data_IF_438512933379
#
_entry.id   IF_438512933379
#
_cell.length_a   1.000
_cell.length_b   1.000
_cell.length_c   1.000
_cell.angle_alpha   90.00
_cell.angle_beta   90.00
_cell.angle_gamma   90.00
#
_symmetry.space_group_name_H-M   'P 1'
#
loop_
_entity.id
_entity.type
_entity.pdbx_description
1 polymer ?
#
# COMPACT_ATOMS: atom_id res chain seq x y z
N UNK A 1 22.17 -8.77 15.13
CA UNK A 1 21.55 -9.39 16.45
C UNK A 1 22.63 -8.49 17.47
N UNK A 2 24.28 -8.60 17.38
CA UNK A 2 25.13 -7.93 18.22
C UNK A 2 25.01 -6.44 18.42
N UNK A 3 25.01 -5.52 16.75
CA UNK A 3 24.57 -4.18 16.77
C UNK A 3 23.39 -3.96 17.44
N UNK A 4 22.34 -4.58 17.06
CA UNK A 4 20.79 -4.19 17.66
C UNK A 4 21.07 -4.05 18.96
N UNK A 5 22.03 -5.17 19.94
CA UNK A 5 21.81 -4.60 21.00
C UNK A 5 22.25 -3.83 21.68
N UNK A 6 23.64 -3.45 21.11
CA UNK A 6 24.80 -2.51 21.35
C UNK A 6 23.91 -1.00 21.17
N UNK A 7 23.06 -1.02 20.26
CA UNK A 7 22.41 0.60 19.77
C UNK A 7 21.03 0.70 20.84
N UNK A 8 20.79 -0.94 21.62
CA UNK A 8 19.86 -0.91 22.55
C UNK A 8 20.52 -0.12 23.81
N UNK A 9 21.55 -0.55 23.91
CA UNK A 9 22.56 -0.33 25.40
C UNK A 9 22.49 1.30 24.92
N UNK A 10 23.24 1.72 24.07
CA UNK A 10 23.64 3.55 23.84
C UNK A 10 22.66 4.23 24.03
N UNK A 11 20.93 3.45 23.83
CA UNK A 11 20.01 4.17 23.50
C UNK A 11 19.87 4.63 25.58
N UNK A 12 19.82 3.87 25.80
CA UNK A 12 19.54 3.38 27.37
C UNK A 12 20.30 4.41 27.78
N UNK A 13 21.93 4.57 27.91
CA UNK A 13 22.51 4.97 28.52
C UNK A 13 22.46 6.39 28.17
N UNK A 14 22.09 7.06 26.74
CA UNK A 14 21.78 8.13 26.35
C UNK A 14 20.89 8.60 27.04
N UNK A 15 19.55 8.03 27.45
CA UNK A 15 18.23 8.59 28.55
C UNK A 15 18.43 8.42 29.56
N UNK A 16 19.14 8.02 30.11
CA UNK A 16 19.75 8.37 31.79
C UNK A 16 20.56 9.73 31.69
N UNK A 17 21.46 9.89 30.27
CA UNK A 17 22.13 11.39 30.42
C UNK A 17 21.35 12.12 30.12
N UNK A 18 20.52 12.03 29.65
CA UNK A 18 19.32 13.18 29.09
C UNK A 18 18.68 13.43 30.12
N UNK A 19 18.28 12.63 31.32
CA UNK A 19 17.93 13.08 32.17
C UNK A 19 18.03 14.10 33.22
N UNK A 20 19.82 13.18 32.87
CA UNK A 20 20.85 14.05 34.12
C UNK A 20 20.68 15.83 33.63
N UNK A 21 21.18 15.98 32.36
CA UNK A 21 20.94 17.01 31.40
C UNK A 21 19.73 18.20 32.06
N UNK A 22 18.54 17.11 31.77
CA UNK A 22 17.52 18.09 32.00
C UNK A 22 17.26 18.68 33.32
N UNK A 23 18.28 17.73 34.88
CA UNK A 23 17.68 18.19 35.95
C UNK A 23 18.92 19.39 36.15
N UNK A 24 20.09 19.20 35.83
CA UNK A 24 21.36 20.20 35.37
C UNK A 24 20.80 21.74 34.50
N UNK A 25 20.09 21.25 33.56
CA UNK A 25 19.61 22.24 33.14
C UNK A 25 18.69 23.50 33.77
N UNK A 26 17.62 22.56 34.80
CA UNK A 26 16.68 23.26 35.35
C UNK A 26 17.22 24.00 37.16
N UNK A 27 18.42 23.28 37.31
CA UNK A 27 19.13 23.92 38.41
C UNK A 27 20.18 25.12 38.56
N UNK A 28 20.95 24.87 36.94
CA UNK A 28 21.34 25.92 36.17
C UNK A 28 20.39 26.90 35.67
N UNK A 29 19.29 27.21 35.28
CA UNK A 29 18.24 28.06 34.88
C UNK A 29 18.03 28.78 36.58
N UNK A 30 17.37 28.32 37.51
CA UNK A 30 17.45 28.73 38.86
C UNK A 30 18.12 29.58 38.99
N UNK A 31 19.25 28.80 39.50
CA UNK A 31 20.89 29.41 39.42
C UNK A 31 20.56 30.90 38.69
N UNK A 32 20.49 30.99 37.41
CA UNK A 32 20.88 32.47 36.63
C UNK A 32 19.01 33.10 37.04
N UNK A 33 18.14 32.87 37.71
CA UNK A 33 17.29 33.52 38.53
C UNK A 33 17.56 34.20 39.74
N UNK A 34 18.13 33.23 40.01
CA UNK A 34 18.68 33.73 41.95
C UNK A 34 19.83 34.79 41.86
N UNK A 35 20.45 34.91 40.30
CA UNK A 35 21.76 35.35 40.72
C UNK A 35 22.08 36.91 41.08
N UNK A 36 23.03 37.27 41.60
CA UNK A 36 22.74 38.84 42.08
C UNK A 36 23.02 39.66 40.63
N UNK A 37 22.21 40.89 41.16
CA UNK A 37 22.18 42.11 39.78
C UNK A 37 23.01 42.92 40.16
N UNK A 38 23.93 43.05 39.18
CA UNK A 38 24.68 44.33 39.27
C UNK A 38 23.75 45.68 38.30
N UNK A 39 23.83 46.76 38.93
CA UNK A 39 23.60 48.20 38.13
C UNK A 39 24.43 48.82 37.27
N UNK A 40 24.27 49.42 36.40
CA UNK A 40 25.27 50.73 35.25
C UNK A 40 25.30 51.78 36.53
N UNK A 41 25.89 52.67 35.41
CA UNK A 41 25.90 54.42 36.05
C UNK A 41 24.75 55.02 35.41
N UNK A 42 23.80 54.35 34.78
CA UNK A 42 22.32 54.87 34.71
C UNK A 42 21.58 54.43 35.76
N UNK A 43 21.69 53.31 36.47
CA UNK A 43 20.65 52.53 37.20
C UNK A 43 19.93 51.41 36.68
N UNK A 44 20.42 50.98 35.49
CA UNK A 44 19.76 50.31 35.00
C UNK A 44 20.33 48.51 35.12
N UNK A 45 19.62 47.53 35.53
CA UNK A 45 20.15 46.41 36.10
C UNK A 45 20.89 45.89 34.92
N UNK A 46 22.13 45.54 35.12
CA UNK A 46 22.61 44.57 34.04
C UNK A 46 23.59 42.92 34.91
N UNK A 47 23.52 41.93 34.51
CA UNK A 47 23.79 40.73 34.80
C UNK A 47 25.35 40.91 35.33
N UNK A 48 25.61 40.26 36.84
CA UNK A 48 26.39 40.25 37.35
C UNK A 48 27.05 38.83 36.44
N UNK A 49 28.40 38.82 37.11
CA UNK A 49 29.57 37.67 36.44
C UNK A 49 29.08 36.47 36.39
N UNK A 50 28.81 36.23 38.05
CA UNK A 50 28.00 35.06 38.10
C UNK A 50 26.76 34.78 37.31
N UNK A 51 25.59 35.48 36.88
CA UNK A 51 24.46 35.36 35.95
C UNK A 51 25.08 34.83 34.66
N UNK A 52 26.50 35.55 34.05
CA UNK A 52 26.68 35.53 33.11
C UNK A 52 27.87 34.17 32.48
N UNK A 53 27.91 33.77 33.86
CA UNK A 53 28.93 32.32 33.60
C UNK A 53 27.82 31.04 34.05
N UNK A 54 26.48 31.41 34.83
CA UNK A 54 25.41 30.25 35.16
C UNK A 54 25.04 30.25 33.76
N UNK A 55 24.44 31.11 32.69
CA UNK A 55 24.15 31.55 31.86
C UNK A 55 25.18 30.70 30.61
N UNK A 56 26.04 30.68 30.51
CA UNK A 56 26.95 30.14 29.70
C UNK A 56 26.89 28.90 29.93
N UNK A 57 26.94 27.69 31.13
CA UNK A 57 27.06 26.82 31.35
C UNK A 57 25.57 26.14 31.22
N UNK A 58 24.41 26.68 31.21
CA UNK A 58 22.81 26.42 31.03
C UNK A 58 23.42 26.28 29.62
N UNK A 59 23.62 27.42 28.65
CA UNK A 59 23.79 27.19 27.30
C UNK A 59 24.34 26.10 26.96
N UNK A 60 25.17 25.69 27.52
CA UNK A 60 26.21 24.91 26.82
C UNK A 60 25.32 23.05 26.98
N UNK A 61 25.10 23.45 28.74
CA UNK A 61 24.20 21.97 29.07
C UNK A 61 23.02 21.40 27.35
N UNK A 62 22.62 22.82 27.70
CA UNK A 62 20.91 22.89 26.66
C UNK A 62 21.50 22.09 25.45
N UNK A 63 22.86 22.99 25.07
CA UNK A 63 23.20 22.00 23.20
C UNK A 63 23.83 20.46 23.38
N UNK A 64 24.10 20.23 24.52
CA UNK A 64 24.11 18.86 24.78
C UNK A 64 23.17 18.00 24.99
N UNK A 65 21.87 18.43 25.63
CA UNK A 65 20.74 17.60 25.83
C UNK A 65 20.08 17.64 24.43
N UNK A 66 20.10 19.02 23.01
CA UNK A 66 19.83 18.64 22.02
C UNK A 66 20.60 18.20 21.22
N UNK A 67 21.53 17.73 21.05
CA UNK A 67 22.53 16.85 20.61
C UNK A 67 22.43 15.09 20.86
N UNK A 68 21.80 14.96 22.05
CA UNK A 68 21.52 13.92 22.94
C UNK A 68 19.98 13.24 22.57
N UNK A 69 19.40 14.78 22.44
CA UNK A 69 17.96 14.30 21.38
C UNK A 69 17.73 13.64 20.40
N UNK A 70 18.83 14.62 19.23
CA UNK A 70 18.48 14.06 17.81
C UNK A 70 19.71 12.64 17.69
N UNK A 71 20.73 12.14 18.99
CA UNK A 71 21.22 11.40 18.47
C UNK A 71 20.47 9.99 19.01
N UNK A 72 19.66 10.45 20.22
CA UNK A 72 18.48 9.55 20.21
C UNK A 72 17.51 9.12 18.94
N UNK A 73 16.83 10.13 18.66
CA UNK A 73 16.04 10.09 17.44
C UNK A 73 16.29 9.05 16.63
N UNK A 74 17.78 9.22 16.37
CA UNK A 74 18.43 8.54 15.14
C UNK A 74 18.45 7.27 15.72
N UNK A 75 18.87 6.68 16.80
CA UNK A 75 19.32 5.40 17.69
C UNK A 75 18.00 4.91 17.42
N UNK A 76 17.03 5.25 17.16
CA UNK A 76 15.54 4.95 17.48
C UNK A 76 15.28 4.68 16.10
N UNK A 77 15.03 5.58 15.24
CA UNK A 77 15.00 4.99 13.61
C UNK A 77 15.67 3.73 13.22
N UNK A 78 16.92 3.54 13.70
CA UNK A 78 17.75 2.85 13.21
C UNK A 78 17.66 1.94 14.12
N UNK A 79 17.23 1.47 15.40
CA UNK A 79 16.77 -0.02 16.02
C UNK A 79 15.09 -0.36 15.16
N UNK A 80 14.09 -0.04 15.17
CA UNK A 80 13.33 0.23 14.46
C UNK A 80 13.41 -0.71 13.00
N UNK A 81 14.54 0.21 12.28
CA UNK A 81 14.52 -0.67 10.86
C UNK A 81 15.25 -1.89 11.43
N UNK A 82 16.39 -2.18 12.63
CA UNK A 82 17.13 -3.03 12.27
C UNK A 82 16.29 -4.42 13.06
N UNK A 83 15.22 -4.11 13.05
CA UNK A 83 13.96 -4.93 14.10
C UNK A 83 12.72 -5.44 12.61
N UNK A 84 12.26 -4.45 12.13
CA UNK A 84 11.92 -4.70 11.25
C UNK A 84 12.46 -5.90 9.91
N UNK A 85 13.77 -5.02 9.56
CA UNK A 85 14.52 -6.54 9.32
C UNK A 85 15.11 -7.48 9.33
N UNK A 86 15.33 -7.80 10.67
CA UNK A 86 14.94 -8.63 11.34
C UNK A 86 13.89 -10.06 11.48
N UNK A 87 12.29 -9.25 10.93
CA UNK A 87 11.20 -9.97 11.29
C UNK A 87 10.99 -9.87 9.26
N UNK A 88 11.16 -9.33 8.27
CA UNK A 88 10.98 -9.14 7.07
C UNK A 88 11.05 -10.44 6.27
N UNK A 89 11.59 -11.34 6.89
CA UNK A 89 11.58 -12.89 6.14
C UNK A 89 10.04 -13.21 6.36
N UNK A 90 10.32 -13.13 7.68
CA UNK A 90 9.00 -14.25 7.98
C UNK A 90 7.38 -12.97 8.00
N UNK A 91 7.42 -11.47 7.21
CA UNK A 91 6.32 -10.74 7.16
C UNK A 91 6.30 -10.80 5.59
N UNK A 92 7.50 -11.47 4.64
CA UNK A 92 7.28 -11.69 2.94
C UNK A 92 6.83 -13.15 3.28
N UNK A 93 7.18 -13.96 4.59
CA UNK A 93 6.07 -15.33 3.95
C UNK A 93 4.56 -15.20 4.41
N UNK A 94 4.46 -14.64 5.27
CA UNK A 94 2.99 -14.15 6.01
C UNK A 94 2.28 -13.33 4.69
N UNK A 95 3.10 -12.23 4.03
CA UNK A 95 2.36 -11.38 3.23
C UNK A 95 1.92 -12.24 1.94
N UNK A 96 2.93 -13.50 1.40
CA UNK A 96 2.88 -13.65 0.43
C UNK A 96 1.59 -14.89 0.61
N UNK A 97 1.45 -15.53 1.54
CA UNK A 97 0.56 -16.41 1.89
C UNK A 97 -0.76 -15.62 1.93
N UNK A 98 -0.86 -14.77 2.40
CA UNK A 98 -2.60 -13.59 2.37
C UNK A 98 -2.64 -13.42 0.82
N UNK A 99 -1.43 -12.82 0.20
CA UNK A 99 -1.96 -12.85 -1.78
C UNK A 99 -2.51 -13.79 -1.81
N UNK A 100 -1.53 -15.36 -1.95
CA UNK A 100 -2.38 -16.13 -2.82
C UNK A 100 -3.48 -16.68 -2.45
N UNK A 101 -3.98 -16.57 -0.92
CA UNK A 101 -5.10 -16.70 -0.45
C UNK A 101 -6.13 -16.02 -1.00
N UNK A 102 -5.76 -14.44 -1.13
CA UNK A 102 -6.71 -13.43 -1.91
C UNK A 102 -7.15 -13.52 -3.56
N UNK A 103 -5.56 -14.37 -3.78
CA UNK A 103 -5.87 -14.24 -5.33
C UNK A 103 -6.39 -15.82 -5.68
N UNK A 104 -7.20 -16.57 -4.71
CA UNK A 104 -7.62 -17.68 -4.86
C UNK A 104 -9.42 -17.31 -4.71
N UNK A 105 -8.98 -16.64 -3.53
CA UNK A 105 -10.76 -15.96 -3.53
C UNK A 105 -11.03 -15.23 -4.64
N UNK A 106 -10.33 -14.31 -4.91
CA UNK A 106 -10.72 -13.71 -6.81
C UNK A 106 -11.00 -14.24 -7.58
N UNK A 107 -9.95 -15.73 -7.86
CA UNK A 107 -10.03 -16.14 -8.87
C UNK A 107 -11.51 -17.09 -8.52
N UNK A 108 -12.07 -18.12 -7.35
CA UNK A 108 -13.29 -18.72 -7.21
C UNK A 108 -14.10 -17.47 -7.54
N UNK A 109 -14.24 -16.12 -7.11
CA UNK A 109 -15.65 -15.52 -7.54
C UNK A 109 -15.53 -15.08 -8.38
N UNK A 110 -14.63 -14.82 -9.92
CA UNK A 110 -14.62 -14.62 -10.71
C UNK A 110 -15.35 -15.69 -11.66
N UNK A 111 -14.71 -16.94 -11.52
CA UNK A 111 -15.34 -18.51 -11.85
C UNK A 111 -16.93 -18.22 -11.71
N UNK A 112 -17.41 -17.93 -10.03
CA UNK A 112 -18.58 -18.50 -10.44
C UNK A 112 -19.63 -16.92 -10.76
N UNK A 113 -18.83 -16.02 -10.79
CA UNK A 113 -19.40 -14.77 -11.82
C UNK A 113 -19.63 -15.09 -13.54
N UNK A 114 -18.28 -15.52 -14.25
CA UNK A 114 -18.24 -16.38 -15.30
C UNK A 114 -19.92 -16.98 -15.77
N UNK A 115 -19.74 -18.14 -14.80
CA UNK A 115 -21.29 -19.12 -14.50
C UNK A 115 -22.19 -18.63 -14.47
N UNK A 116 -22.84 -17.77 -13.76
CA UNK A 116 -24.18 -17.19 -13.77
C UNK A 116 -24.62 -15.57 -14.55
N UNK A 117 -22.86 -15.24 -14.88
CA UNK A 117 -23.35 -14.64 -16.40
C UNK A 117 -23.82 -14.93 -17.63
N UNK A 118 -22.81 -16.60 -18.04
CA UNK A 118 -22.97 -17.26 -19.08
C UNK A 118 -24.88 -18.03 -18.94
N UNK A 119 -25.03 -18.39 -17.93
CA UNK A 119 -26.15 -18.70 -17.66
C UNK A 119 -27.57 -18.04 -18.18
N UNK A 120 -27.54 -16.04 -17.27
CA UNK A 120 -27.55 -15.44 -17.54
C UNK A 120 -27.70 -14.87 -18.68
N UNK A 121 -27.06 -14.55 -19.66
CA UNK A 121 -26.96 -14.59 -21.22
C UNK A 121 -27.58 -15.90 -21.74
N UNK A 122 -27.57 -16.85 -21.78
CA UNK A 122 -27.99 -17.86 -22.56
C UNK A 122 -29.87 -17.62 -22.19
N UNK A 123 -30.68 -17.36 -20.85
CA UNK A 123 -31.88 -17.57 -20.59
C UNK A 123 -32.14 -16.49 -21.33
N UNK A 124 -31.28 -14.80 -21.34
CA UNK A 124 -31.93 -14.13 -22.35
C UNK A 124 -32.30 -14.16 -23.59
N UNK A 125 -31.11 -14.76 -24.03
CA UNK A 125 -31.03 -14.83 -25.26
C UNK A 125 -32.42 -15.92 -26.06
N UNK A 126 -32.49 -17.09 -25.28
CA UNK A 126 -33.57 -17.91 -25.38
C UNK A 126 -35.02 -17.19 -25.23
N UNK A 127 -35.31 -16.02 -24.45
CA UNK A 127 -36.42 -15.35 -24.26
C UNK A 127 -36.26 -14.15 -25.98
N UNK A 128 -35.32 -13.95 -26.23
CA UNK A 128 -35.32 -13.03 -27.72
C UNK A 128 -35.30 -13.65 -27.96
N UNK A 129 -34.74 -15.06 -28.50
CA UNK A 129 -35.18 -15.66 -29.86
C UNK A 129 -36.45 -16.36 -30.08
N UNK A 130 -36.95 -16.44 -28.62
CA UNK A 130 -38.18 -17.28 -28.69
C UNK A 130 -39.23 -16.02 -29.45
N UNK A 131 -38.79 -14.92 -28.73
CA UNK A 131 -39.68 -13.84 -29.02
C UNK A 131 -39.99 -13.70 -30.83
N UNK A 132 -38.62 -13.57 -31.39
CA UNK A 132 -38.65 -13.26 -32.80
C UNK A 132 -39.11 -14.36 -33.74
N UNK A 133 -38.54 -15.51 -33.16
CA UNK A 133 -39.68 -16.79 -33.85
C UNK A 133 -40.97 -17.14 -33.84
N UNK A 134 -41.83 -16.18 -32.69
CA UNK A 134 -43.15 -16.59 -32.32
C UNK A 134 -43.67 -15.34 -33.42
N UNK A 135 -43.20 -13.94 -33.40
CA UNK A 135 -43.54 -13.02 -34.11
C UNK A 135 -43.56 -13.22 -35.68
N UNK A 136 -42.58 -14.03 -36.51
CA UNK A 136 -42.44 -14.28 -37.59
C UNK A 136 -43.14 -15.60 -37.92
N UNK A 137 -43.70 -16.59 -37.31
CA UNK A 137 -44.30 -17.39 -37.02
C UNK A 137 -45.99 -17.12 -37.00
N UNK A 138 -46.88 -15.90 -36.39
CA UNK A 138 -47.95 -15.16 -36.61
C UNK A 138 -47.89 -14.25 -37.77
N UNK A 139 -46.66 -13.79 -38.36
CA UNK A 139 -46.54 -12.99 -39.55
C UNK A 139 -46.70 -14.19 -40.41
N UNK A 140 -46.31 -15.13 -40.77
CA UNK A 140 -46.45 -15.92 -41.45
C UNK A 140 -47.92 -17.33 -41.47
N UNK A 141 -48.31 -17.11 -40.32
CA UNK A 141 -49.86 -17.17 -41.00
C UNK A 141 -50.64 -16.57 -41.00
N UNK A 142 -50.54 -15.48 -40.38
CA UNK A 142 -52.00 -14.11 -41.13
C UNK A 142 -51.32 -14.17 -42.50
N UNK A 143 -50.59 -14.00 -42.97
CA UNK A 143 -50.52 -13.73 -44.69
C UNK A 143 -51.02 -15.07 -45.15
N UNK A 144 -50.29 -16.59 -44.38
CA UNK A 144 -51.46 -17.56 -45.60
C UNK A 144 -52.77 -17.51 -44.73
N UNK A 145 -53.47 -17.27 -43.81
CA UNK A 145 -54.95 -17.25 -43.65
C UNK A 145 -55.51 -16.08 -44.90
N UNK A 146 -55.09 -14.52 -44.49
CA UNK A 146 -55.24 -13.78 -45.79
C UNK A 146 -55.29 -14.07 -46.86
N UNK A 147 -54.36 -14.78 -47.35
CA UNK A 147 -54.32 -15.11 -48.65
C UNK A 147 -55.35 -16.74 -48.91
N UNK A 148 -55.78 -17.55 -48.12
CA UNK A 148 -56.53 -18.52 -48.28
C UNK A 148 -58.22 -17.46 -48.24
N UNK A 149 -58.45 -16.83 -47.69
CA UNK A 149 -59.46 -15.96 -47.72
C UNK A 149 -59.57 -15.65 -48.91
N UNK A 150 -58.57 -14.34 -49.14
CA UNK A 150 -58.72 -14.23 -50.83
C UNK A 150 -58.92 -14.66 -51.60
N UNK A 151 -58.00 -16.55 -51.74
CA UNK A 151 -58.42 -17.03 -53.03
C UNK A 151 -59.97 -17.73 -52.60
N UNK A 152 -60.79 -18.13 -51.71
CA UNK A 152 -62.23 -18.89 -51.44
C UNK A 152 -61.59 -20.62 -51.17
N UNK A 153 -61.14 -20.80 -51.17
CA UNK A 153 -60.51 -22.33 -50.99
C UNK A 153 -60.91 -22.61 -49.89
N UNK A 154 -61.97 -23.74 -49.08
CA UNK A 154 -62.12 -23.66 -47.92
C UNK A 154 -61.11 -24.83 -47.20
N UNK A 155 -60.42 -25.43 -48.21
CA UNK A 155 -59.60 -26.62 -47.99
C UNK A 155 -58.48 -25.89 -47.13
N UNK A 156 -57.94 -24.61 -47.88
CA UNK A 156 -56.75 -23.93 -47.51
C UNK A 156 -56.83 -23.08 -46.36
N UNK A 157 -58.20 -22.50 -46.38
CA UNK A 157 -59.07 -21.50 -45.00
C UNK A 157 -58.64 -22.42 -43.77
N UNK A 158 -59.44 -23.56 -43.63
CA UNK A 158 -58.84 -24.44 -42.59
C UNK A 158 -58.05 -24.75 -42.43
N UNK A 159 -56.87 -24.77 -43.36
CA UNK A 159 -54.89 -25.35 -43.03
C UNK A 159 -54.91 -24.09 -42.47
N UNK A 160 -55.01 -22.94 -42.34
CA UNK A 160 -54.56 -21.53 -42.35
C UNK A 160 -54.87 -21.47 -40.76
N UNK A 161 -56.16 -21.40 -40.98
CA UNK A 161 -56.65 -21.19 -39.76
C UNK A 161 -56.60 -21.92 -38.63
N UNK A 162 -56.07 -23.57 -38.80
CA UNK A 162 -55.25 -24.90 -37.65
C UNK A 162 -53.77 -23.86 -37.62
N UNK A 163 -53.40 -23.26 -38.60
CA UNK A 163 -51.99 -22.77 -38.62
C UNK A 163 -51.59 -21.62 -37.39
N UNK A 164 -52.75 -20.76 -37.61
CA UNK A 164 -53.10 -19.73 -36.45
C UNK A 164 -52.81 -20.14 -35.18
N UNK A 165 -53.97 -20.61 -35.02
CA UNK A 165 -54.47 -21.70 -33.75
C UNK A 165 -52.98 -22.42 -32.89
N UNK A 166 -52.44 -23.06 -33.99
CA UNK A 166 -51.10 -23.54 -33.54
C UNK A 166 -50.41 -22.82 -32.81
N UNK A 167 -49.90 -22.00 -33.90
CA UNK A 167 -49.27 -20.25 -33.49
C UNK A 167 -49.50 -19.75 -32.27
N UNK A 168 -51.00 -19.59 -31.98
CA UNK A 168 -51.32 -19.02 -30.65
C UNK A 168 -50.73 -19.74 -29.53
N UNK A 169 -50.91 -21.39 -29.92
CA UNK A 169 -51.05 -22.27 -28.55
C UNK A 169 -49.38 -22.05 -28.17
N UNK A 170 -48.59 -22.00 -29.08
CA UNK A 170 -47.31 -21.98 -28.97
C UNK A 170 -46.69 -20.96 -28.34
N UNK A 171 -47.66 -19.59 -28.74
CA UNK A 171 -47.32 -18.52 -28.33
C UNK A 171 -47.70 -18.49 -26.76
N UNK A 172 -48.71 -19.13 -26.31
CA UNK A 172 -49.03 -19.05 -24.39
C UNK A 172 -47.83 -19.92 -23.64
N UNK A 173 -47.68 -20.86 -24.65
CA UNK A 173 -46.49 -21.70 -23.79
C UNK A 173 -45.38 -21.10 -23.54
N UNK A 174 -45.15 -20.11 -24.90
CA UNK A 174 -43.42 -19.73 -24.53
C UNK A 174 -43.84 -18.60 -23.58
N UNK A 175 -45.31 -17.46 -23.43
CA UNK A 175 -45.20 -16.53 -22.19
C UNK A 175 -45.47 -17.65 -20.93
N UNK A 176 -45.81 -18.41 -21.12
CA UNK A 176 -46.11 -18.66 -19.61
C UNK A 176 -44.44 -19.52 -19.05
N UNK A 177 -43.84 -19.48 -20.07
CA UNK A 177 -41.95 -20.10 -20.37
C UNK A 177 -41.29 -18.48 -19.35
N UNK A 178 -41.48 -17.79 -20.18
CA UNK A 178 -41.01 -16.09 -19.60
C UNK A 178 -41.90 -15.59 -18.60
N UNK A 179 -42.92 -16.32 -18.24
CA UNK A 179 -43.27 -15.52 -16.74
C UNK A 179 -42.28 -16.91 -15.41
N UNK A 180 -42.14 -17.61 -16.26
CA UNK A 180 -41.92 -18.68 -14.79
C UNK A 180 -40.32 -18.57 -14.99
N UNK A 181 -39.55 -17.74 -16.39
CA UNK A 181 -37.77 -17.82 -15.89
C UNK A 181 -38.08 -15.81 -15.28
N UNK A 182 -38.78 -15.40 -15.21
CA UNK A 182 -38.53 -13.93 -14.75
C UNK A 182 -38.05 -13.76 -13.50
N UNK A 183 -38.64 -14.64 -12.49
CA UNK A 183 -38.11 -14.83 -11.31
C UNK A 183 -36.27 -15.39 -11.07
N UNK A 184 -35.96 -16.34 -11.97
CA UNK A 184 -34.78 -16.73 -11.75
C UNK A 184 -34.05 -16.04 -12.31
N UNK A 185 -34.12 -15.06 -13.57
CA UNK A 185 -33.46 -13.95 -14.49
C UNK A 185 -33.15 -13.17 -13.70
N UNK A 186 -34.17 -12.52 -12.82
CA UNK A 186 -34.30 -11.64 -11.69
C UNK A 186 -33.43 -12.12 -10.34
N UNK A 187 -33.25 -13.28 -9.89
CA UNK A 187 -32.36 -13.90 -8.89
C UNK A 187 -30.96 -14.14 -9.25
N UNK A 188 -30.51 -14.69 -10.66
CA UNK A 188 -29.12 -14.62 -11.47
C UNK A 188 -28.89 -13.07 -10.98
N UNK A 189 -29.50 -12.30 -11.84
CA UNK A 189 -29.14 -10.59 -11.56
C UNK A 189 -28.53 -10.10 -10.54
N UNK A 190 -29.10 -10.60 -9.35
CA UNK A 190 -29.10 -9.83 -8.05
C UNK A 190 -27.41 -10.65 -7.75
N UNK A 191 -27.67 -12.21 -7.75
CA UNK A 191 -26.31 -13.40 -7.53
C UNK A 191 -25.28 -11.84 -8.39
N UNK A 192 -25.61 -11.71 -8.85
CA UNK A 192 -23.93 -11.38 -10.23
C UNK A 192 -23.97 -9.96 -9.66
N UNK A 193 -24.68 -8.95 -9.04
CA UNK A 193 -24.63 -7.81 -8.71
C UNK A 193 -23.96 -8.43 -7.49
N UNK A 194 -24.17 -9.25 -5.80
CA UNK A 194 -23.38 -9.38 -4.82
C UNK A 194 -22.07 -9.98 -5.17
N UNK A 195 -22.31 -10.76 -6.23
CA UNK A 195 -20.80 -11.42 -6.52
C UNK A 195 -19.69 -10.42 -7.22
N UNK A 196 -20.14 -9.29 -7.79
CA UNK A 196 -19.51 -8.34 -8.49
C UNK A 196 -18.98 -7.17 -7.36
N UNK A 197 -19.59 -6.85 -6.19
CA UNK A 197 -19.22 -6.48 -5.01
C UNK A 197 -18.49 -7.72 -4.03
N UNK A 198 -18.26 -8.64 -3.95
CA UNK A 198 -17.72 -9.43 -3.10
C UNK A 198 -16.14 -9.70 -4.26
N UNK A 199 -16.44 -9.51 -5.71
CA UNK A 199 -15.10 -9.78 -6.17
C UNK A 199 -14.36 -8.22 -6.29
N UNK A 200 -14.86 -7.09 -6.02
CA UNK A 200 -14.43 -5.57 -6.08
C UNK A 200 -13.68 -5.74 -4.36
N UNK A 201 -14.38 -6.39 -3.58
CA UNK A 201 -13.57 -6.28 -2.04
C UNK A 201 -12.09 -7.41 -1.86
N UNK A 202 -12.56 -8.34 -3.11
CA UNK A 202 -11.53 -9.32 -2.45
C UNK A 202 -10.45 -8.72 -3.18
N UNK A 203 -10.58 -7.87 -4.72
CA UNK A 203 -9.07 -7.57 -5.18
C UNK A 203 -8.65 -6.34 -5.01
N UNK A 204 -9.76 -5.56 -4.07
CA UNK A 204 -9.16 -4.63 -2.45
C UNK A 204 -7.93 -5.54 -1.64
N UNK A 205 -8.19 -6.40 -1.26
CA UNK A 205 -7.34 -7.27 -0.12
C UNK A 205 -6.14 -7.45 -0.91
N UNK A 206 -6.91 -8.41 -2.01
CA UNK A 206 -5.42 -9.00 -3.12
C UNK A 206 -4.41 -7.64 -3.01
N UNK A 207 -4.75 -6.78 -3.46
CA UNK A 207 -3.68 -5.11 -4.00
C UNK A 207 -3.14 -5.06 -2.73
N UNK A 208 -4.01 -5.12 -1.37
CA UNK A 208 -3.22 -4.70 0.01
C UNK A 208 -1.86 -5.40 0.13
N UNK A 209 -2.83 -7.16 0.19
CA UNK A 209 -1.72 -8.13 0.11
C UNK A 209 -0.32 -7.95 -0.62
N UNK A 210 -0.67 -7.44 -1.98
CA UNK A 210 0.12 -7.66 -2.81
C UNK A 210 1.25 -6.27 -2.52
N UNK A 211 0.17 -5.26 -1.80
CA UNK A 211 1.18 -4.16 -1.53
C UNK A 211 2.82 -4.44 -0.23
N UNK A 212 2.01 -5.20 0.56
CA UNK A 212 2.20 -5.93 1.92
C UNK A 212 3.79 -6.70 1.29
N UNK A 213 3.61 -7.78 0.86
CA UNK A 213 4.86 -8.28 -0.05
C UNK A 213 5.80 -7.29 -0.51
N UNK A 214 5.58 -6.35 -1.63
CA UNK A 214 6.25 -5.52 -1.99
C UNK A 214 6.94 -4.72 -1.05
N UNK A 215 6.14 -3.96 -0.02
CA UNK A 215 7.00 -3.46 1.03
C UNK A 215 8.05 -3.94 1.73
N UNK A 216 7.54 -5.29 2.39
CA UNK A 216 8.94 -6.19 2.79
C UNK A 216 9.94 -6.65 2.02
N UNK A 217 10.04 -7.01 0.81
CA UNK A 217 10.52 -6.92 -0.34
C UNK A 217 11.62 -5.78 -0.36
N UNK A 218 11.01 -4.96 -0.27
CA UNK A 218 11.76 -3.38 -0.82
C UNK A 218 12.46 -2.83 0.54
N UNK A 219 12.44 -3.18 2.02
CA UNK A 219 13.17 -3.29 2.90
C UNK A 219 14.45 -4.22 2.77
N UNK A 220 14.26 -5.66 2.51
CA UNK A 220 15.37 -6.69 2.18
C UNK A 220 16.62 -6.32 0.82
N UNK A 221 15.61 -5.49 -0.31
CA UNK A 221 16.65 -4.76 -1.08
C UNK A 221 17.27 -3.85 -0.78
N UNK A 222 16.34 -2.97 0.08
CA UNK A 222 17.07 -2.12 0.85
C UNK A 222 18.33 -2.50 1.75
N UNK A 223 18.28 -3.16 2.46
CA UNK A 223 19.50 -3.98 3.12
C UNK A 223 20.33 -4.46 2.17
N UNK A 224 20.02 -5.09 1.25
CA UNK A 224 21.42 -5.96 0.43
C UNK A 224 22.04 -4.79 -0.40
N UNK A 225 21.10 -3.46 -0.68
CA UNK A 225 21.69 -2.56 -1.19
C UNK A 225 22.79 -1.48 -0.16
N UNK A 226 22.18 -1.56 1.08
CA UNK A 226 23.34 -0.78 1.90
C UNK A 226 24.79 -1.74 2.21
N UNK A 227 24.54 -3.13 2.31
CA UNK A 227 25.70 -3.72 2.61
C UNK A 227 26.60 -3.42 0.77
N UNK A 228 25.87 -3.41 0.22
CA UNK A 228 26.72 -3.18 -0.70
C UNK A 228 27.29 -1.96 -1.29
N UNK A 229 26.79 -0.73 -0.49
CA UNK A 229 27.60 0.65 -0.98
C UNK A 229 28.57 0.37 0.76
N UNK A 230 28.08 -0.19 1.76
CA UNK A 230 29.17 -0.21 2.49
C UNK A 230 30.71 -0.91 1.90
N UNK A 231 30.45 -1.94 1.26
CA UNK A 231 31.62 -2.82 0.48
C UNK A 231 32.38 -1.78 -0.42
N UNK A 232 31.52 -1.13 -1.56
CA UNK A 232 32.22 -0.06 -2.22
C UNK A 232 32.32 1.58 -1.54
N UNK A 233 32.19 1.46 -0.03
CA UNK A 233 33.18 2.25 0.91
C UNK A 233 34.03 2.16 0.77
N UNK A 234 34.44 0.38 1.54
CA UNK A 234 35.64 0.58 2.05
C UNK A 234 37.01 0.21 0.73
N UNK A 235 36.35 -0.33 -0.62
CA UNK A 235 37.00 0.21 -1.75
C UNK A 235 37.26 1.56 -1.89
N UNK A 236 36.16 2.29 -1.57
CA UNK A 236 36.86 3.69 -1.86
C UNK A 236 37.99 4.76 -0.96
N UNK A 237 37.27 3.77 0.46
CA UNK A 237 38.32 4.31 1.22
C UNK A 237 39.67 3.92 0.79
N UNK A 238 40.40 2.78 0.22
CA UNK A 238 41.24 2.23 0.02
C UNK A 238 42.01 2.97 -1.35
N UNK A 239 41.12 3.32 -2.40
CA UNK A 239 41.41 4.53 -2.98
C UNK A 239 42.03 5.49 -2.73
N UNK A 240 41.19 6.44 -2.16
CA UNK A 240 41.66 7.65 -1.14
C UNK A 240 42.73 7.72 -0.67
N UNK A 241 43.21 6.67 -0.40
CA UNK A 241 44.73 6.53 0.56
C UNK A 241 45.55 6.64 -0.07
N UNK A 242 45.22 5.47 -1.86
CA UNK A 242 46.13 5.72 -2.43
C UNK A 242 46.45 7.00 -3.70
N UNK A 243 45.81 7.89 -3.01
CA UNK A 243 45.57 9.30 -3.54
C UNK A 243 44.55 9.91 -4.74
N UNK A 244 43.79 8.90 -5.03
CA UNK A 244 42.43 8.85 -6.28
C UNK A 244 41.68 9.44 -5.44
N UNK A 245 41.50 10.83 -5.74
CA UNK A 245 40.57 11.68 -4.73
C UNK A 245 39.91 12.35 -6.20
N UNK A 246 40.31 13.04 -7.47
CA UNK A 246 39.59 13.25 -7.99
C UNK A 246 38.59 12.80 -8.60
N UNK A 247 38.67 11.34 -8.95
CA UNK A 247 37.96 10.51 -9.85
C UNK A 247 36.60 10.57 -8.93
N UNK A 248 36.98 10.75 -7.49
CA UNK A 248 35.30 10.43 -6.71
C UNK A 248 35.26 11.52 -6.49
N UNK A 249 35.41 12.98 -6.89
CA UNK A 249 34.84 14.14 -6.55
C UNK A 249 33.17 14.25 -7.45
N UNK A 250 32.43 13.14 -7.63
CA UNK A 250 31.53 12.83 -8.49
C UNK A 250 30.66 12.03 -7.81
N UNK A 251 31.50 10.98 -6.72
CA UNK A 251 30.75 10.05 -5.62
C UNK A 251 29.25 10.77 -4.92
N UNK A 252 28.39 10.04 -5.51
CA UNK A 252 26.86 10.27 -4.70
C UNK A 252 26.21 8.74 -4.36
N UNK A 253 26.24 8.26 -3.53
CA UNK A 253 25.77 6.52 -3.21
C UNK A 253 24.82 6.91 -2.44
N UNK A 254 23.61 6.64 -2.61
CA UNK A 254 22.57 6.85 -1.66
C UNK A 254 22.47 5.49 -0.81
N UNK A 255 22.19 5.35 0.74
CA UNK A 255 21.94 4.55 1.39
C UNK A 255 20.38 4.39 1.48
N UNK A 256 19.53 3.25 2.19
CA UNK A 256 18.25 2.91 2.34
C UNK A 256 17.65 2.96 3.69
N UNK A 257 19.12 3.07 4.42
CA UNK A 257 18.94 3.01 5.61
C UNK A 257 18.51 4.22 6.52
N UNK A 258 18.10 4.00 7.29
CA UNK A 258 16.84 5.42 8.01
C UNK A 258 18.72 6.30 8.31
N UNK A 259 18.34 7.81 7.99
CA UNK A 259 19.41 8.75 8.21
C UNK A 259 19.77 9.69 6.88
N UNK A 260 19.73 8.79 6.32
CA UNK A 260 19.60 9.72 4.86
C UNK A 260 21.14 9.94 4.28
N UNK A 261 22.21 8.90 4.88
CA UNK A 261 23.78 9.05 4.84
C UNK A 261 23.79 8.77 3.09
N UNK A 262 24.59 9.17 2.33
CA UNK A 262 25.23 9.16 1.24
C UNK A 262 26.90 8.79 1.21
N UNK A 263 27.40 8.02 0.79
CA UNK A 263 28.98 7.49 0.52
C UNK A 263 29.32 8.51 -0.51
N UNK A 264 30.05 9.27 0.49
CA UNK A 264 31.04 10.61 -1.27
C UNK A 264 32.03 10.78 -0.23
N UNK A 265 32.84 11.26 -1.48
CA UNK A 265 34.26 11.74 -1.31
C UNK A 265 34.85 12.54 -0.02
N UNK A 266 33.96 13.06 0.46
CA UNK A 266 34.28 13.41 1.92
C UNK A 266 33.92 12.39 2.84
N UNK A 267 32.65 11.26 2.94
CA UNK A 267 32.91 10.65 3.97
C UNK A 267 33.79 9.20 3.77
N UNK A 268 34.34 9.17 2.70
CA UNK A 268 35.54 8.46 2.89
C UNK A 268 37.08 8.83 3.06
N UNK A 269 37.14 10.11 2.96
CA UNK A 269 38.65 11.52 3.67
C UNK A 269 37.92 11.06 5.38
N UNK A 270 36.98 10.64 5.69
CA UNK A 270 36.49 11.27 7.08
C UNK A 270 37.09 9.82 7.70
N UNK A 271 36.35 8.60 6.96
CA UNK A 271 36.62 7.50 7.59
C UNK A 271 37.71 6.69 6.94
N UNK A 272 39.05 7.27 6.09
CA UNK A 272 40.19 7.07 6.12
C UNK A 272 41.16 7.77 7.67
N UNK A 273 40.57 8.87 7.90
CA UNK A 273 41.50 9.33 8.90
C UNK A 273 40.90 8.40 10.25
N UNK A 274 39.25 8.23 10.24
CA UNK A 274 39.55 7.22 11.23
C UNK A 274 40.27 5.92 11.57
N UNK A 275 40.37 5.34 10.19
CA UNK A 275 41.16 3.99 10.32
C UNK A 275 42.55 4.25 10.62
N UNK A 276 43.02 5.43 10.31
CA UNK A 276 44.72 5.82 10.59
C UNK A 276 44.95 6.30 11.58
N UNK A 277 44.20 6.69 12.52
CA UNK A 277 43.93 6.96 14.26
C UNK A 277 44.20 6.06 15.25
#
# INVERSE_FOLDING_TARGET
MQELNELKQELASLEAEHTTLGIRYAELSKAEDEAPKNWNFLGNPIGSPEFYETQKQRLEVGLEQGRAESRMAWLRNRIRYLEELAGADAAIAEAQASERVAAERVARIGESLSRVADQLGQMQAEEIQGAEQRQQAEQEAAQALAAATASGDSKALKAAQAKMEAVISAGRESRARQEANAPVISALDAEAEAQREQLATAQAEQKKAAAAVNAAQRLKKGAEWDQAVAVLGEIGVGLVALGVDYELASLDVPTFAPGGSKVTRDSLRQLMKQEAA
#
